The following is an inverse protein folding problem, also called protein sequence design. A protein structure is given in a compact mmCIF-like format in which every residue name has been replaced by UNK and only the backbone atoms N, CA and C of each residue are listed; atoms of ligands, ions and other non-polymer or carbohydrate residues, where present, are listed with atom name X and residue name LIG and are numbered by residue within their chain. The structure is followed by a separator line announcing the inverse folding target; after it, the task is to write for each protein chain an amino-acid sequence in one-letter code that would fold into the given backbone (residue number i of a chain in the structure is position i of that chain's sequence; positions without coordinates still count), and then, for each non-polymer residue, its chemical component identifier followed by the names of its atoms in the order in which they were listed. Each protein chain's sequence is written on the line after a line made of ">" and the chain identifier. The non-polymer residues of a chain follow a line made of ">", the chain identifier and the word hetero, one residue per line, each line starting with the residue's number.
data_IF_520789911055
#
_entry.id   IF_520789911055
#
_cell.length_a   1.000
_cell.length_b   1.000
_cell.length_c   1.000
_cell.angle_alpha   90.00
_cell.angle_beta   90.00
_cell.angle_gamma   90.00
#
_symmetry.space_group_name_H-M   'P 1'
#
loop_
_entity.id
_entity.type
_entity.pdbx_description
1 polymer ?
#
# COMPACT_ATOMS: atom_id res chain seq x y z
N UNK A 1 -23.11 -15.98 5.00
CA UNK A 1 -21.50 -15.27 6.14
C UNK A 1 -22.74 -14.01 6.58
N UNK A 2 -22.89 -13.89 8.25
CA UNK A 2 -23.64 -13.13 8.54
C UNK A 2 -22.72 -11.81 8.00
N UNK A 3 -23.56 -11.14 8.00
CA UNK A 3 -23.27 -9.37 7.21
C UNK A 3 -22.06 -8.99 8.28
N UNK A 4 -21.17 -8.80 8.31
CA UNK A 4 -19.99 -7.50 8.79
C UNK A 4 -20.73 -6.28 9.31
N UNK A 5 -20.86 -6.24 10.78
CA UNK A 5 -21.76 -5.01 11.28
C UNK A 5 -20.52 -4.22 11.58
N UNK A 6 -20.57 -3.16 11.12
CA UNK A 6 -19.39 -2.34 11.50
C UNK A 6 -20.51 -0.81 12.35
N UNK A 7 -19.57 -0.43 13.76
CA UNK A 7 -20.28 0.71 13.90
C UNK A 7 -19.20 1.76 14.04
N UNK A 8 -19.28 2.59 13.08
CA UNK A 8 -18.35 3.90 13.37
C UNK A 8 -18.17 4.55 14.69
N UNK A 9 -17.07 4.70 15.08
CA UNK A 9 -17.24 5.59 16.60
C UNK A 9 -16.77 6.73 16.55
N UNK A 10 -15.60 6.72 15.84
CA UNK A 10 -15.03 8.86 15.49
C UNK A 10 -14.15 8.16 14.26
N UNK A 11 -14.00 9.56 13.37
CA UNK A 11 -13.54 9.73 12.18
C UNK A 11 -12.69 10.98 12.95
N UNK A 12 -11.11 11.27 12.83
CA UNK A 12 -10.61 12.13 13.35
C UNK A 12 -9.79 12.92 11.71
N UNK A 13 -8.63 13.64 11.90
CA UNK A 13 -7.55 13.58 11.32
C UNK A 13 -6.61 14.29 11.72
N UNK A 14 -5.47 12.74 11.69
CA UNK A 14 -3.97 12.71 12.45
C UNK A 14 -3.37 13.42 11.86
N UNK A 15 -2.70 14.69 12.61
CA UNK A 15 -1.40 15.58 12.25
C UNK A 15 -0.05 15.39 12.53
N UNK A 16 0.88 15.35 12.11
CA UNK A 16 2.34 15.70 13.39
C UNK A 16 2.13 15.96 14.30
N UNK A 17 3.06 15.41 15.20
CA UNK A 17 2.39 16.19 16.89
C UNK A 17 3.43 17.63 16.59
N UNK A 18 5.10 17.47 15.81
CA UNK A 18 5.31 18.63 15.38
C UNK A 18 5.14 18.92 13.94
N UNK A 19 4.48 20.15 13.51
CA UNK A 19 4.97 20.23 12.64
C UNK A 19 5.99 21.10 11.13
N UNK A 20 6.19 20.23 10.95
CA UNK A 20 7.12 20.32 9.51
C UNK A 20 7.00 21.62 8.68
N UNK A 21 8.26 21.92 8.16
CA UNK A 21 7.89 23.23 7.05
C UNK A 21 7.43 22.07 5.71
N UNK A 22 6.25 23.49 5.37
CA UNK A 22 5.62 22.94 4.10
C UNK A 22 5.87 23.06 2.95
N UNK A 23 6.60 22.57 2.33
CA UNK A 23 7.05 21.94 0.80
C UNK A 23 6.03 21.35 -0.37
N UNK A 24 6.61 21.29 -1.47
CA UNK A 24 6.11 20.80 -2.33
C UNK A 24 7.15 19.55 -2.75
N UNK A 25 6.63 17.66 -3.48
CA UNK A 25 7.70 17.22 -3.40
C UNK A 25 6.96 17.01 -4.94
N UNK A 26 8.01 17.26 -6.05
CA UNK A 26 7.69 16.93 -7.15
C UNK A 26 7.62 15.39 -7.56
N UNK A 27 6.71 14.80 -8.40
CA UNK A 27 6.43 13.45 -8.49
C UNK A 27 7.17 13.33 -9.40
N UNK A 28 7.74 11.86 -9.74
CA UNK A 28 8.85 10.92 -10.56
C UNK A 28 7.62 10.65 -11.92
N UNK A 29 8.05 10.02 -12.69
CA UNK A 29 7.24 9.22 -13.83
C UNK A 29 6.61 8.11 -13.34
N UNK A 30 7.38 7.58 -12.53
CA UNK A 30 6.93 6.27 -11.64
C UNK A 30 6.03 6.48 -10.60
N UNK A 31 5.49 7.57 -9.71
CA UNK A 31 4.91 7.94 -8.86
C UNK A 31 3.52 8.68 -9.63
N UNK A 32 3.51 9.21 -10.83
CA UNK A 32 2.26 9.25 -11.34
C UNK A 32 1.74 7.77 -12.47
N UNK A 33 2.34 7.03 -12.49
CA UNK A 33 1.18 5.51 -13.16
C UNK A 33 0.15 5.54 -12.41
N UNK A 34 -0.07 5.48 -11.03
CA UNK A 34 -1.11 5.16 -10.37
C UNK A 34 -1.36 5.84 -9.08
N UNK A 35 -2.53 6.83 -9.44
CA UNK A 35 -3.02 7.82 -8.52
C UNK A 35 -3.97 7.00 -7.31
N UNK A 36 -4.44 5.78 -7.87
CA UNK A 36 -5.24 4.71 -6.69
C UNK A 36 -4.78 4.48 -5.30
N UNK A 37 -5.64 4.69 -4.88
CA UNK A 37 -5.64 4.13 -3.03
C UNK A 37 -5.43 2.75 -3.30
N UNK A 38 -4.26 2.28 -2.52
CA UNK A 38 -4.01 0.32 -2.41
C UNK A 38 -4.52 0.68 -0.78
N UNK A 39 -5.35 -0.37 -0.89
CA UNK A 39 -5.68 -0.93 0.75
C UNK A 39 -5.13 -2.60 0.94
N UNK A 40 -4.44 -2.39 2.12
CA UNK A 40 -4.23 -3.49 2.77
C UNK A 40 -4.57 -3.53 3.94
N UNK A 41 -5.10 -5.22 4.51
CA UNK A 41 -5.42 -4.99 6.15
C UNK A 41 -4.87 -6.27 7.16
N UNK A 42 -4.43 -5.64 8.35
CA UNK A 42 -3.98 -5.92 8.90
C UNK A 42 -5.10 -6.43 10.45
N UNK A 43 -4.53 -7.80 10.39
CA UNK A 43 -5.55 -8.68 11.68
C UNK A 43 -4.22 -9.14 12.74
N UNK A 44 -4.99 -8.42 14.03
CA UNK A 44 -3.84 -9.21 15.06
C UNK A 44 -5.19 -9.72 16.12
N UNK A 45 -5.03 -11.06 16.48
CA UNK A 45 -5.44 -11.35 17.29
C UNK A 45 -5.05 -11.02 19.02
N UNK A 46 -6.33 -11.18 19.84
CA UNK A 46 -5.85 -10.70 21.25
C UNK A 46 -5.09 -11.76 21.64
N UNK A 47 -3.35 -11.41 22.44
CA UNK A 47 -2.90 -12.29 23.31
C UNK A 47 -3.33 -12.63 24.62
N UNK A 48 -4.34 -12.31 25.36
CA UNK A 48 -5.19 -12.21 26.42
C UNK A 48 -5.79 -14.07 26.19
N UNK A 49 -5.36 -14.67 26.16
CA UNK A 49 -5.83 -16.35 26.86
C UNK A 49 -4.39 -16.56 28.09
N UNK A 50 -5.28 -15.96 29.07
CA UNK A 50 -5.01 -16.70 30.54
C UNK A 50 -4.32 -15.98 31.40
N UNK A 51 -4.01 -14.63 31.57
CA UNK A 51 -3.19 -14.23 32.81
C UNK A 51 -3.87 -12.45 33.60
N UNK A 52 -4.69 -12.92 33.92
CA UNK A 52 -5.41 -11.60 34.85
C UNK A 52 -3.57 -10.43 35.09
N UNK A 53 -3.44 -9.58 33.97
CA UNK A 53 -2.22 -8.23 35.01
C UNK A 53 -3.24 -7.40 33.76
N UNK A 54 -3.21 -6.37 34.35
CA UNK A 54 -3.82 -5.06 34.76
C UNK A 54 -3.85 -4.30 33.17
N UNK A 55 -5.40 -4.21 33.06
CA UNK A 55 -5.58 -2.95 32.79
C UNK A 55 -5.61 -2.38 31.11
N UNK A 56 -4.27 -3.09 30.32
CA UNK A 56 -4.36 -2.70 29.05
C UNK A 56 -5.40 -2.20 28.07
N UNK A 57 -7.11 -1.42 28.16
CA UNK A 57 -7.91 -1.59 27.78
C UNK A 57 -7.89 -1.59 26.08
N UNK A 58 -8.86 -2.32 24.79
CA UNK A 58 -8.64 -2.11 23.67
C UNK A 58 -8.87 -0.13 23.70
N UNK A 59 -9.60 0.74 24.38
CA UNK A 59 -8.78 2.38 24.02
C UNK A 59 -7.73 2.51 24.59
N UNK A 60 -6.61 1.78 25.30
CA UNK A 60 -5.15 2.45 25.13
C UNK A 60 -4.30 1.46 23.88
N UNK A 61 -5.27 1.10 23.52
CA UNK A 61 -4.46 0.20 21.85
C UNK A 61 -4.22 1.39 20.59
N UNK A 62 -5.81 1.82 20.49
CA UNK A 62 -5.92 3.13 19.56
C UNK A 62 -5.52 4.12 20.04
N UNK A 63 -5.15 4.87 21.60
CA UNK A 63 -4.59 6.00 21.33
C UNK A 63 -3.66 5.30 21.28
N UNK A 64 -2.86 4.81 21.94
CA UNK A 64 -1.39 4.55 21.45
C UNK A 64 -1.16 4.32 20.04
N UNK A 65 -1.71 3.74 18.79
CA UNK A 65 -1.56 4.11 17.69
C UNK A 65 -1.86 5.42 16.91
N UNK A 66 -2.66 5.95 17.72
CA UNK A 66 -2.91 7.14 17.05
C UNK A 66 -1.84 8.59 17.42
N UNK A 67 -1.24 8.29 18.27
CA UNK A 67 -0.27 8.75 19.16
C UNK A 67 1.18 8.73 18.43
N UNK A 68 1.34 7.20 18.11
CA UNK A 68 2.31 6.88 17.13
C UNK A 68 2.45 7.91 16.14
N UNK A 69 1.36 7.40 15.10
CA UNK A 69 1.14 8.18 14.18
C UNK A 69 1.41 9.26 13.98
N UNK A 70 0.91 10.16 14.99
CA UNK A 70 1.30 11.99 14.83
C UNK A 70 2.57 12.34 15.30
N UNK A 71 3.63 11.14 15.86
CA UNK A 71 5.03 10.96 15.82
C UNK A 71 5.33 10.96 14.67
N UNK A 72 5.30 9.70 14.09
CA UNK A 72 5.50 9.09 12.47
C UNK A 72 5.42 10.08 11.39
N UNK A 73 4.22 10.92 11.67
CA UNK A 73 4.44 11.81 10.35
C UNK A 73 5.36 13.05 10.51
N UNK A 74 6.65 13.15 11.47
CA UNK A 74 6.93 14.29 11.68
C UNK A 74 7.68 13.94 10.53
N UNK A 75 8.81 12.56 10.67
CA UNK A 75 9.75 12.01 9.72
C UNK A 75 9.10 11.84 7.92
N UNK A 76 8.04 11.11 8.08
CA UNK A 76 7.19 10.82 7.04
C UNK A 76 6.41 12.02 6.39
N UNK A 77 6.50 13.16 6.68
CA UNK A 77 5.48 14.03 6.51
C UNK A 77 4.84 14.58 5.46
N UNK A 78 5.25 13.69 4.37
CA UNK A 78 4.76 13.68 2.74
C UNK A 78 2.79 13.59 2.92
N UNK A 79 3.19 12.43 3.91
CA UNK A 79 1.74 11.52 3.92
C UNK A 79 0.64 12.08 4.51
N UNK A 80 0.99 13.35 5.07
CA UNK A 80 -0.17 14.17 5.73
C UNK A 80 -0.22 15.20 4.77
N UNK A 81 0.07 15.15 4.07
CA UNK A 81 0.30 16.14 2.76
C UNK A 81 -1.15 16.06 2.40
N UNK A 82 -1.25 16.76 0.74
CA UNK A 82 -2.90 16.49 -0.58
C UNK A 82 -1.65 16.33 -1.91
N UNK A 83 -2.50 15.95 -2.81
CA UNK A 83 -2.29 15.99 -4.28
C UNK A 83 -2.75 17.43 -4.99
N UNK A 84 -2.00 17.84 -5.73
CA UNK A 84 -2.31 19.26 -6.54
C UNK A 84 -1.97 19.69 -8.02
N UNK A 85 -2.51 19.85 -8.43
CA UNK A 85 -1.76 20.11 -9.92
C UNK A 85 -1.03 21.65 -10.08
N UNK A 86 0.24 21.63 -10.43
CA UNK A 86 0.91 22.36 -10.45
C UNK A 86 -0.04 23.46 -11.66
N UNK A 87 0.12 25.20 -11.24
CA UNK A 87 -0.47 25.77 -12.60
C UNK A 87 -0.03 25.82 -13.54
N UNK A 88 1.41 25.88 -13.13
CA UNK A 88 2.23 26.81 -14.04
C UNK A 88 3.05 25.17 -15.21
N UNK A 89 3.27 24.50 -14.19
CA UNK A 89 3.90 22.48 -15.39
C UNK A 89 2.68 21.74 -15.68
N UNK A 90 1.15 22.10 -15.28
CA UNK A 90 0.22 21.53 -15.18
C UNK A 90 0.28 20.02 -14.70
N UNK A 91 2.04 19.79 -14.15
CA UNK A 91 2.23 18.91 -13.20
C UNK A 91 1.28 17.92 -12.35
N UNK A 92 1.40 16.76 -11.65
CA UNK A 92 0.74 16.49 -10.43
C UNK A 92 1.76 16.38 -9.16
N UNK A 93 1.56 16.75 -8.29
CA UNK A 93 2.84 17.31 -7.31
C UNK A 93 1.91 16.95 -5.58
N UNK A 94 3.41 16.51 -4.51
CA UNK A 94 2.29 16.36 -3.54
C UNK A 94 2.84 17.82 -2.67
N UNK A 95 1.72 18.42 -2.63
CA UNK A 95 1.65 19.61 -1.50
C UNK A 95 1.11 19.08 0.04
N UNK A 96 2.83 19.27 0.52
CA UNK A 96 2.85 18.84 1.72
C UNK A 96 2.51 19.92 2.92
N UNK A 97 1.35 20.15 3.15
CA UNK A 97 0.42 21.10 3.84
C UNK A 97 -0.20 20.40 5.25
N UNK A 98 0.12 19.65 5.73
CA UNK A 98 -0.12 18.55 6.86
C UNK A 98 -1.38 18.74 7.40
N UNK A 99 -2.20 18.66 6.74
CA UNK A 99 -3.62 18.77 6.60
C UNK A 99 -4.02 17.32 7.28
N UNK A 100 -3.12 16.58 7.07
CA UNK A 100 -3.23 15.08 8.41
C UNK A 100 -3.73 13.67 7.39
N UNK A 101 -3.61 12.49 8.22
CA UNK A 101 -4.00 11.56 8.05
C UNK A 101 -5.66 11.15 8.12
N UNK A 102 -6.68 10.77 7.65
CA UNK A 102 -7.96 10.10 8.01
C UNK A 102 -7.96 9.24 8.66
N UNK A 103 -8.29 9.26 10.51
CA UNK A 103 -8.15 7.53 10.97
C UNK A 103 -9.91 7.58 11.36
N UNK A 104 -10.06 6.47 11.28
CA UNK A 104 -11.18 6.62 11.68
C UNK A 104 -11.52 5.37 12.82
N UNK A 105 -12.04 5.30 14.02
CA UNK A 105 -12.42 3.90 14.62
C UNK A 105 -13.18 3.42 14.81
N UNK A 106 -13.21 1.62 14.85
CA UNK A 106 -14.72 1.41 14.39
C UNK A 106 -14.80 0.24 15.49
N UNK A 107 -16.17 -0.67 15.53
CA UNK A 107 -16.17 -2.03 16.42
C UNK A 107 -16.95 -2.47 15.68
N UNK A 108 -17.07 -3.99 15.96
CA UNK A 108 -17.81 -4.92 15.12
C UNK A 108 -17.98 -5.71 16.32
N UNK A 109 -19.48 -6.29 16.62
CA UNK A 109 -20.10 -7.28 17.37
C UNK A 109 -19.40 -8.86 16.78
N UNK A 110 -18.98 -8.81 16.11
CA UNK A 110 -17.96 -10.25 15.57
C UNK A 110 -16.77 -10.58 15.77
N UNK A 111 -16.29 -11.97 16.48
CA UNK A 111 -15.12 -12.00 16.09
C UNK A 111 -14.09 -12.52 15.10
N UNK A 112 -12.86 -12.20 15.41
CA UNK A 112 -11.85 -12.55 14.07
C UNK A 112 -12.19 -14.06 13.70
N UNK A 113 -12.31 -14.93 14.16
CA UNK A 113 -12.31 -16.36 14.49
C UNK A 113 -13.87 -16.66 13.90
N UNK A 114 -14.95 -15.47 13.40
CA UNK A 114 -15.96 -16.17 12.86
C UNK A 114 -15.49 -15.55 11.09
N UNK A 115 -14.84 -14.90 10.76
CA UNK A 115 -14.25 -14.46 9.31
C UNK A 115 -13.41 -15.54 8.62
N UNK A 116 -13.16 -16.65 9.96
CA UNK A 116 -12.42 -17.96 9.06
C UNK A 116 -11.08 -18.08 8.53
N UNK A 117 -10.62 -18.07 7.60
CA UNK A 117 -9.59 -18.16 6.97
C UNK A 117 -9.22 -16.03 6.22
N UNK A 118 -8.19 -15.82 7.47
CA UNK A 118 -8.09 -14.31 7.08
C UNK A 118 -7.16 -13.64 5.51
N UNK A 119 -6.63 -14.53 5.27
CA UNK A 119 -5.63 -14.49 4.05
C UNK A 119 -6.54 -14.40 2.35
N UNK A 120 -7.91 -15.22 2.96
CA UNK A 120 -8.68 -14.93 1.45
C UNK A 120 -9.82 -13.50 2.04
N UNK A 121 -9.37 -12.99 0.63
CA UNK A 121 -10.43 -12.18 0.45
C UNK A 121 -11.85 -12.03 0.65
N UNK A 122 -12.68 -11.40 1.53
CA UNK A 122 -13.99 -11.71 1.72
C UNK A 122 -14.98 -10.34 1.50
N UNK A 123 -16.15 -9.93 0.35
CA UNK A 123 -16.55 -8.90 0.35
C UNK A 123 -16.74 -7.84 1.52
N UNK A 124 -17.07 -8.50 2.77
CA UNK A 124 -16.98 -7.42 3.89
C UNK A 124 -15.87 -7.23 4.30
N UNK A 125 -14.53 -7.55 3.76
CA UNK A 125 -13.55 -7.15 4.25
C UNK A 125 -13.49 -4.98 4.07
N UNK A 126 -14.19 -5.37 2.38
CA UNK A 126 -14.15 -3.68 2.13
C UNK A 126 -14.37 -2.44 3.41
N UNK A 127 -15.68 -3.14 4.16
CA UNK A 127 -15.91 -2.55 5.72
C UNK A 127 -14.89 -2.12 6.68
N UNK A 128 -13.52 -2.80 6.39
CA UNK A 128 -12.68 -2.83 7.61
C UNK A 128 -11.89 -1.68 6.85
N UNK A 129 -11.55 -0.91 6.04
CA UNK A 129 -11.10 -0.09 5.29
C UNK A 129 -11.87 1.24 5.44
N UNK A 130 -11.19 2.47 5.16
CA UNK A 130 -12.10 3.87 4.57
C UNK A 130 -12.37 3.86 3.58
N UNK A 131 -13.64 4.15 3.13
CA UNK A 131 -14.67 4.67 2.42
C UNK A 131 -14.47 5.62 1.89
N UNK A 132 -13.65 6.02 1.48
CA UNK A 132 -13.16 7.78 0.91
C UNK A 132 -14.40 8.24 -0.22
N UNK A 133 -15.03 9.33 -0.12
CA UNK A 133 -15.94 9.56 -0.79
C UNK A 133 -15.21 10.53 -2.20
N UNK A 134 -16.17 10.23 -3.72
CA UNK A 134 -15.42 10.38 -4.75
C UNK A 134 -15.20 11.58 -4.45
N UNK A 135 -14.13 12.20 -4.41
CA UNK A 135 -14.20 13.72 -4.20
C UNK A 135 -13.45 14.40 -5.78
N UNK A 136 -14.56 15.20 -6.18
CA UNK A 136 -14.59 15.85 -7.51
C UNK A 136 -13.11 16.92 -7.55
N UNK A 137 -12.69 16.89 -6.56
CA UNK A 137 -10.84 17.61 -6.47
C UNK A 137 -10.29 16.98 -5.37
N UNK A 138 -9.10 16.33 -5.87
CA UNK A 138 -7.89 15.67 -5.77
C UNK A 138 -7.01 16.16 -4.66
N UNK A 139 -7.89 17.45 -4.35
CA UNK A 139 -6.36 18.29 -3.43
C UNK A 139 -7.13 18.18 -2.06
N UNK A 140 -8.34 17.62 -1.99
CA UNK A 140 -9.39 17.33 -0.86
C UNK A 140 -8.82 16.01 -0.03
N UNK A 141 -8.32 15.07 -1.20
CA UNK A 141 -8.53 13.59 -1.25
C UNK A 141 -7.10 13.23 -0.06
N UNK A 142 -7.40 12.84 1.04
CA UNK A 142 -6.10 12.46 2.16
C UNK A 142 -4.90 11.15 0.85
N UNK A 143 -4.07 11.60 1.38
CA UNK A 143 -2.85 10.67 0.71
C UNK A 143 -2.94 9.57 1.72
N UNK A 144 -3.39 9.11 3.14
CA UNK A 144 -3.51 7.95 3.67
C UNK A 144 -4.51 8.08 4.32
N UNK A 145 -4.98 7.07 4.20
CA UNK A 145 -6.37 6.88 5.33
C UNK A 145 -5.96 5.42 6.31
N UNK A 146 -6.60 5.01 7.37
CA UNK A 146 -6.60 4.31 8.49
C UNK A 146 -7.89 4.38 8.90
N UNK A 147 -8.54 2.79 9.14
CA UNK A 147 -9.34 2.52 10.12
C UNK A 147 -8.56 1.53 11.42
N UNK A 148 -9.31 1.61 12.53
CA UNK A 148 -8.90 0.99 13.37
C UNK A 148 -10.19 0.04 13.98
N UNK A 149 -10.15 -1.10 13.55
CA UNK A 149 -11.31 -2.05 14.01
C UNK A 149 -11.74 -2.40 14.81
N UNK A 150 -12.20 -2.79 16.28
CA UNK A 150 -12.08 -3.45 17.27
C UNK A 150 -13.28 -4.77 17.12
N UNK A 151 -12.50 -6.07 17.25
CA UNK A 151 -13.93 -7.02 17.57
C UNK A 151 -14.07 -7.46 18.78
N UNK A 152 -15.15 -8.37 18.97
CA UNK A 152 -15.68 -8.93 20.34
C UNK A 152 -14.77 -10.15 20.68
N UNK A 153 -13.90 -10.76 20.07
CA UNK A 153 -12.79 -11.48 20.81
C UNK A 153 -11.74 -10.57 21.76
N UNK A 154 -11.83 -9.22 21.70
CA UNK A 154 -10.88 -8.40 21.65
C UNK A 154 -9.31 -8.06 20.88
N UNK A 155 -9.41 -8.98 19.89
CA UNK A 155 -8.93 -8.79 18.77
C UNK A 155 -9.01 -7.52 17.87
N UNK A 156 -8.15 -6.94 16.95
CA UNK A 156 -8.40 -5.44 15.95
C UNK A 156 -7.78 -6.11 15.05
N UNK A 157 -8.04 -5.39 13.55
CA UNK A 157 -7.89 -4.88 12.25
C UNK A 157 -7.29 -3.72 12.19
N UNK A 158 -6.88 -3.46 11.02
CA UNK A 158 -6.16 -1.97 10.74
C UNK A 158 -5.98 -2.18 9.17
N UNK A 159 -7.19 -1.44 8.63
CA UNK A 159 -7.40 -1.05 7.76
C UNK A 159 -6.12 -0.21 6.77
N UNK A 160 -5.87 -0.07 6.38
CA UNK A 160 -4.76 1.35 5.74
C UNK A 160 -4.69 1.45 4.52
N UNK A 161 -5.02 2.32 4.06
CA UNK A 161 -5.02 2.93 2.59
C UNK A 161 -3.96 3.97 2.15
N UNK A 162 -3.17 4.01 0.76
CA UNK A 162 -2.12 5.00 0.80
C UNK A 162 -2.58 5.23 -0.74
N UNK A 163 -2.51 6.39 -1.03
CA UNK A 163 -2.05 6.38 -2.33
C UNK A 163 -0.81 6.17 -3.07
N UNK A 164 -0.80 5.64 -4.33
CA UNK A 164 0.11 4.70 -5.27
C UNK A 164 1.41 5.71 -5.60
N UNK A 165 0.50 6.99 -5.54
CA UNK A 165 1.12 7.91 -5.84
C UNK A 165 2.43 8.50 -4.72
N UNK A 166 2.26 8.44 -3.52
CA UNK A 166 3.30 8.36 -2.82
C UNK A 166 4.00 6.79 -2.25
N UNK A 167 3.91 5.87 -2.03
CA UNK A 167 4.32 4.86 -1.71
C UNK A 167 4.07 3.88 -3.07
N UNK A 168 5.64 3.06 -3.72
CA UNK A 168 5.48 1.97 -4.04
C UNK A 168 4.99 0.88 -2.32
N UNK A 169 5.51 -0.59 -2.73
CA UNK A 169 5.16 -1.21 -1.88
C UNK A 169 6.70 -1.19 -0.63
N UNK A 170 7.21 -1.21 -0.94
CA UNK A 170 8.46 -0.95 0.13
C UNK A 170 8.19 0.17 0.64
N UNK A 171 8.13 1.34 0.12
CA UNK A 171 7.70 2.84 0.81
C UNK A 171 6.53 2.52 1.86
N UNK A 172 5.77 1.94 1.63
CA UNK A 172 4.25 1.71 2.13
C UNK A 172 4.47 0.79 3.01
N UNK A 173 5.33 -0.15 3.24
CA UNK A 173 5.94 -1.39 4.65
C UNK A 173 6.40 -0.07 5.15
N UNK A 174 8.04 0.14 4.84
CA UNK A 174 8.60 1.22 5.78
C UNK A 174 7.85 2.06 6.52
N UNK A 175 6.74 2.66 5.91
CA UNK A 175 6.24 3.82 7.05
C UNK A 175 5.02 2.74 7.84
N UNK A 176 4.80 1.49 7.47
CA UNK A 176 3.46 1.04 8.65
C UNK A 176 4.50 0.48 9.46
N UNK A 177 6.26 0.27 9.05
CA UNK A 177 7.06 -0.18 10.12
C UNK A 177 7.43 0.52 11.11
N UNK A 178 7.58 2.13 10.58
CA UNK A 178 7.58 2.77 11.78
C UNK A 178 6.49 3.38 12.32
N UNK A 179 5.52 3.21 11.92
CA UNK A 179 4.20 3.54 12.65
C UNK A 179 3.98 2.38 13.95
N UNK A 180 4.44 0.80 13.31
CA UNK A 180 4.25 -0.18 14.08
C UNK A 180 5.20 0.09 15.38
N UNK A 181 6.41 0.67 15.20
CA UNK A 181 7.57 0.42 15.75
C UNK A 181 7.41 1.59 17.03
N UNK A 182 6.72 2.62 17.01
CA UNK A 182 6.04 3.36 17.73
C UNK A 182 5.68 2.74 18.82
N UNK A 183 4.23 2.79 18.15
CA UNK A 183 3.02 1.79 18.77
C UNK A 183 3.55 0.99 19.59
N UNK A 184 4.31 0.39 19.59
CA UNK A 184 5.23 -0.79 20.49
C UNK A 184 6.11 -0.33 21.23
N UNK A 185 5.72 1.30 21.61
CA UNK A 185 6.61 2.00 22.41
C UNK A 185 8.36 1.95 22.52
N UNK A 186 8.68 1.63 21.13
CA UNK A 186 10.34 1.75 21.07
C UNK A 186 10.55 3.26 20.66
N UNK A 187 12.01 3.53 20.93
CA UNK A 187 12.40 4.81 20.35
C UNK A 187 12.26 5.25 19.13
N UNK A 188 11.46 6.84 19.28
CA UNK A 188 12.05 7.22 17.78
C UNK A 188 13.17 7.75 17.49
N UNK A 189 14.66 7.23 17.91
CA UNK A 189 15.80 7.31 17.28
C UNK A 189 15.86 5.82 16.35
N UNK A 190 15.76 5.22 16.73
CA UNK A 190 15.95 3.62 15.95
C UNK A 190 15.05 3.42 14.22
N UNK A 191 13.87 4.79 14.34
CA UNK A 191 13.23 4.96 13.26
C UNK A 191 14.37 5.03 11.74
N UNK A 192 13.47 3.94 10.91
CA UNK A 192 13.96 4.93 9.79
C UNK A 192 14.26 6.00 9.23
N UNK A 193 14.89 6.91 8.82
CA UNK A 193 14.77 8.95 8.02
C UNK A 193 14.73 8.22 6.50
N UNK A 194 13.73 8.57 6.12
CA UNK A 194 12.92 8.88 4.75
C UNK A 194 13.66 9.50 4.06
N UNK A 195 14.02 9.42 2.83
CA UNK A 195 14.67 10.20 1.66
C UNK A 195 13.55 10.63 1.35
N UNK A 196 12.73 12.03 1.08
CA UNK A 196 11.67 12.06 0.35
C UNK A 196 12.02 12.81 -1.54
N UNK A 197 13.54 12.61 -1.18
CA UNK A 197 13.67 13.52 -2.75
C UNK A 197 13.33 12.32 -4.01
N UNK A 198 12.92 13.05 -4.68
CA UNK A 198 12.95 12.38 -6.03
C UNK A 198 13.68 13.02 -7.57
N UNK A 199 14.34 13.18 -6.96
CA UNK A 199 15.68 13.69 -7.96
C UNK A 199 16.37 13.08 -8.71
N UNK A 200 16.86 11.83 -8.18
CA UNK A 200 17.21 10.57 -8.64
C UNK A 200 16.62 10.26 -9.74
N UNK A 201 15.06 9.96 -9.81
CA UNK A 201 14.29 9.74 -10.52
C UNK A 201 13.96 10.73 -11.49
N UNK A 202 13.83 11.67 -10.96
CA UNK A 202 13.52 12.56 -12.05
C UNK A 202 14.64 13.13 -13.43
N UNK A 203 15.52 12.92 -12.69
CA UNK A 203 17.27 13.07 -14.01
C UNK A 203 17.54 12.08 -14.37
N UNK A 204 16.86 10.74 -13.72
CA UNK A 204 17.27 9.55 -14.54
C UNK A 204 16.73 9.26 -16.15
N UNK A 205 16.18 10.46 -16.43
CA UNK A 205 15.31 10.19 -18.04
C UNK A 205 16.04 11.13 -18.82
N UNK A 206 16.88 11.73 -18.25
CA UNK A 206 17.81 12.65 -18.86
C UNK A 206 19.46 12.52 -19.23
N UNK A 207 19.56 11.11 -19.37
CA UNK A 207 20.93 10.72 -19.79
C UNK A 207 20.61 9.54 -21.49
N UNK A 208 20.94 10.44 -22.64
CA UNK A 208 20.46 9.95 -23.87
C UNK A 208 21.68 9.03 -24.31
N UNK A 209 22.86 8.51 -23.04
CA UNK A 209 24.52 7.63 -23.49
C UNK A 209 25.02 6.86 -22.36
N UNK A 210 24.08 5.68 -22.14
CA UNK A 210 24.21 5.05 -21.40
C UNK A 210 24.49 3.39 -22.07
N UNK A 211 25.77 3.45 -22.71
CA UNK A 211 25.98 1.79 -23.55
C UNK A 211 26.01 1.24 -22.61
N UNK A 212 25.31 -0.55 -21.91
CA UNK A 212 24.76 -1.29 -21.36
C UNK A 212 26.77 -1.81 -20.90
N UNK A 213 27.74 -1.83 -20.39
CA UNK A 213 28.67 -2.98 -20.09
C UNK A 213 28.05 -4.23 -19.90
N UNK A 214 28.33 -5.33 -20.32
CA UNK A 214 27.91 -6.72 -20.59
C UNK A 214 27.66 -7.35 -19.68
N UNK A 215 25.85 -7.36 -19.08
CA UNK A 215 25.99 -8.16 -17.97
C UNK A 215 24.93 -9.14 -18.93
N UNK A 216 24.67 -10.41 -18.20
CA UNK A 216 24.13 -11.27 -18.35
C UNK A 216 22.71 -11.53 -19.09
N UNK A 217 22.94 -12.37 -20.19
CA UNK A 217 21.10 -12.64 -21.23
C UNK A 217 20.83 -12.36 -20.51
N UNK A 218 20.93 -12.98 -19.42
CA UNK A 218 19.70 -13.17 -17.91
C UNK A 218 19.06 -11.99 -17.59
N UNK A 219 20.10 -10.78 -17.39
CA UNK A 219 19.45 -9.85 -17.06
C UNK A 219 19.24 -8.67 -18.04
N UNK A 220 19.73 -8.82 -19.65
CA UNK A 220 19.77 -8.29 -20.22
C UNK A 220 17.61 -8.46 -21.08
N UNK A 221 17.18 -9.69 -20.59
CA UNK A 221 15.42 -10.35 -20.98
C UNK A 221 15.26 -9.72 -19.73
N UNK A 222 15.54 -9.55 -18.69
CA UNK A 222 14.65 -9.04 -17.62
C UNK A 222 14.70 -7.61 -17.57
N UNK A 223 15.77 -6.80 -17.95
CA UNK A 223 16.13 -5.80 -18.31
C UNK A 223 14.81 -4.61 -19.27
N UNK A 224 15.19 -5.58 -20.25
CA UNK A 224 13.82 -5.27 -21.57
C UNK A 224 12.84 -5.41 -21.00
N UNK A 225 11.80 -6.76 -19.97
CA UNK A 225 11.07 -6.96 -19.94
C UNK A 225 10.62 -5.96 -18.94
N UNK A 226 11.31 -5.34 -18.20
CA UNK A 226 11.11 -4.80 -17.29
C UNK A 226 10.83 -3.04 -17.82
N UNK A 227 11.79 -2.99 -18.69
CA UNK A 227 12.07 -1.39 -19.54
C UNK A 227 10.63 -1.49 -20.31
N UNK A 228 10.01 -2.08 -21.26
CA UNK A 228 9.03 -2.48 -22.07
C UNK A 228 7.36 -2.26 -21.23
N UNK A 229 7.69 -3.10 -19.92
CA UNK A 229 6.35 -2.63 -18.96
C UNK A 229 6.60 -1.06 -18.75
N UNK A 230 7.60 -0.32 -18.52
CA UNK A 230 8.16 0.74 -17.47
C UNK A 230 7.49 1.52 -19.37
N UNK A 231 7.92 1.49 -20.30
CA UNK A 231 7.85 2.55 -21.68
C UNK A 231 6.43 2.17 -22.26
N UNK A 232 5.61 1.30 -21.62
CA UNK A 232 4.16 1.22 -21.99
C UNK A 232 3.60 2.46 -21.16
N UNK A 233 3.53 2.88 -20.01
CA UNK A 233 3.11 3.43 -19.26
C UNK A 233 4.02 4.81 -19.27
N UNK A 234 5.02 5.06 -19.57
CA UNK A 234 5.77 6.07 -20.20
C UNK A 234 5.47 6.50 -21.19
N UNK A 235 5.15 6.03 -22.09
CA UNK A 235 4.83 6.45 -23.37
C UNK A 235 3.27 7.07 -23.51
N UNK A 236 2.80 6.26 -22.94
CA UNK A 236 1.08 6.95 -22.42
C UNK A 236 1.45 8.10 -21.36
N UNK A 237 2.28 8.26 -20.63
CA UNK A 237 2.66 9.73 -20.20
C UNK A 237 3.07 10.84 -21.05
N UNK A 238 4.32 10.35 -22.09
CA UNK A 238 4.32 11.32 -23.05
C UNK A 238 3.41 11.94 -23.33
N UNK A 239 2.34 11.45 -23.58
CA UNK A 239 0.87 11.57 -24.60
C UNK A 239 0.00 12.14 -23.38
N UNK A 240 0.03 13.44 -23.49
CA UNK A 240 -0.81 14.67 -22.95
C UNK A 240 -1.73 13.91 -21.57
N UNK A 241 -1.36 15.02 -20.68
CA UNK A 241 -2.03 14.33 -18.81
C UNK A 241 -3.18 14.35 -18.66
N UNK A 242 -4.10 14.12 -19.53
CA UNK A 242 -5.76 14.34 -19.36
C UNK A 242 -6.02 12.65 -19.20
N UNK A 243 -5.15 11.60 -19.97
CA UNK A 243 -5.89 10.23 -20.40
C UNK A 243 -6.19 9.69 -19.31
N UNK A 244 -5.48 9.49 -17.84
CA UNK A 244 -5.84 9.11 -16.52
C UNK A 244 -6.86 8.94 -16.46
N UNK A 245 -7.77 10.06 -16.09
CA UNK A 245 -8.96 10.33 -15.79
C UNK A 245 -10.31 9.33 -16.70
N UNK A 246 -9.90 9.11 -17.79
CA UNK A 246 -10.78 8.23 -18.66
C UNK A 246 -10.29 7.23 -18.61
N UNK A 247 -8.92 6.73 -18.73
CA UNK A 247 -8.72 4.75 -18.18
C UNK A 247 -9.29 4.87 -16.72
N UNK A 248 -9.08 5.53 -15.61
CA UNK A 248 -9.49 5.16 -14.21
C UNK A 248 -11.35 5.06 -14.39
N UNK A 249 -12.02 5.81 -15.24
CA UNK A 249 -13.26 5.75 -15.34
C UNK A 249 -13.73 4.50 -16.23
N UNK A 250 -12.89 3.73 -17.08
CA UNK A 250 -13.05 2.71 -17.88
C UNK A 250 -12.79 1.11 -16.97
N UNK A 251 -12.22 1.92 -16.32
CA UNK A 251 -11.71 0.55 -15.41
C UNK A 251 -12.71 0.24 -14.26
N UNK A 252 -13.19 1.93 -13.46
CA UNK A 252 -14.68 1.68 -12.15
C UNK A 252 -15.98 1.23 -13.07
N UNK A 253 -15.73 1.68 -14.53
CA UNK A 253 -16.78 1.18 -15.00
C UNK A 253 -17.27 -0.43 -15.53
N UNK A 254 -16.28 -1.52 -15.19
CA UNK A 254 -16.28 -2.77 -15.72
C UNK A 254 -17.04 -3.21 -14.67
N UNK A 255 -18.58 -3.18 -14.76
CA UNK A 255 -19.52 -4.06 -14.10
C UNK A 255 -19.18 -5.90 -14.77
N UNK A 256 -18.37 -6.44 -13.90
CA UNK A 256 -18.30 -7.57 -14.68
C UNK A 256 -19.72 -8.72 -14.87
N UNK A 257 -20.36 -8.58 -16.29
CA UNK A 257 -21.54 -8.91 -16.58
C UNK A 257 -21.65 -10.45 -16.53
N UNK A 258 -20.04 -10.70 -16.33
CA UNK A 258 -19.69 -12.43 -15.87
C UNK A 258 -18.96 -12.47 -14.56
N UNK A 259 -19.91 -13.35 -13.46
CA UNK A 259 -19.38 -12.95 -12.34
C UNK A 259 -17.97 -13.65 -12.47
N UNK A 260 -17.05 -12.71 -11.67
CA UNK A 260 -15.46 -12.69 -11.40
C UNK A 260 -15.61 -13.22 -9.91
N UNK A 261 -14.86 -14.49 -9.98
CA UNK A 261 -14.75 -14.56 -8.50
C UNK A 261 -13.39 -14.70 -7.95
N UNK A 262 -12.78 -14.32 -7.74
CA UNK A 262 -11.53 -13.99 -6.68
C UNK A 262 -11.57 -15.44 -6.14
N UNK A 263 -10.32 -16.06 -6.30
CA UNK A 263 -9.81 -17.46 -5.72
C UNK A 263 -8.32 -17.14 -5.20
N UNK A 264 -8.38 -17.75 -3.89
CA UNK A 264 -7.38 -17.44 -3.24
C UNK A 264 -6.76 -18.83 -3.15
N UNK A 265 -5.59 -19.19 -3.69
CA UNK A 265 -4.55 -20.21 -4.27
C UNK A 265 -3.17 -20.35 -3.39
N UNK A 266 -2.87 -21.39 -2.23
CA UNK A 266 -2.34 -21.71 -1.15
C UNK A 266 -1.59 -22.93 -1.75
N UNK A 267 -0.13 -22.41 -2.04
CA UNK A 267 0.25 -23.85 -2.35
C UNK A 267 2.03 -23.99 -1.27
N UNK A 268 2.06 -25.05 -1.09
CA UNK A 268 2.82 -25.59 -0.21
C UNK A 268 4.25 -25.43 -0.10
N UNK A 269 4.77 -25.11 0.66
CA UNK A 269 6.64 -24.84 1.04
C UNK A 269 6.93 -25.88 -0.23
N UNK A 270 6.77 -27.12 0.42
CA UNK A 270 7.36 -28.33 -0.30
C UNK A 270 6.84 -29.06 -1.82
N UNK A 271 6.10 -28.25 -1.87
CA UNK A 271 5.54 -28.31 -3.30
C UNK A 271 6.17 -27.31 -4.50
N UNK A 272 6.69 -25.88 -4.30
CA UNK A 272 7.52 -25.05 -4.98
C UNK A 272 8.32 -25.44 -4.92
N UNK A 273 9.32 -26.26 -3.65
CA UNK A 273 10.50 -26.70 -4.05
C UNK A 273 10.68 -27.56 -4.55
N UNK A 274 9.72 -28.68 -4.64
CA UNK A 274 10.08 -29.97 -5.53
C UNK A 274 9.72 -29.63 -7.55
N UNK A 275 8.95 -28.39 -7.18
CA UNK A 275 8.94 -27.83 -8.44
C UNK A 275 9.91 -27.15 -9.14
N UNK A 276 10.52 -26.27 -7.94
CA UNK A 276 12.43 -25.50 -8.86
C UNK A 276 13.01 -27.08 -8.88
N UNK A 277 13.16 -28.11 -8.19
CA UNK A 277 14.48 -28.59 -9.08
C UNK A 277 14.06 -29.59 -9.85
N UNK A 278 12.83 -29.84 -10.09
CA UNK A 278 12.16 -30.75 -11.21
C UNK A 278 12.59 -28.97 -12.80
N UNK A 279 12.28 -28.04 -12.57
CA UNK A 279 12.41 -27.17 -13.47
C UNK A 279 13.62 -26.53 -13.86
N UNK A 280 15.00 -26.68 -12.85
CA UNK A 280 16.06 -26.83 -12.62
C UNK A 280 16.54 -27.93 -13.48
N UNK A 281 16.75 -29.44 -13.40
CA UNK A 281 17.02 -29.94 -13.78
C UNK A 281 16.43 -30.38 -15.60
N UNK A 282 15.39 -30.62 -15.72
CA UNK A 282 14.32 -30.34 -16.86
C UNK A 282 14.88 -29.52 -18.18
N UNK A 283 15.15 -28.08 -17.18
CA UNK A 283 14.69 -26.93 -17.94
C UNK A 283 16.47 -26.19 -17.73
N UNK A 284 17.37 -27.19 -17.47
CA UNK A 284 18.93 -27.17 -17.92
C UNK A 284 19.07 -25.24 -17.04
N UNK A 285 18.38 -25.09 -16.18
CA UNK A 285 18.60 -23.63 -15.22
C UNK A 285 19.56 -23.57 -14.43
N UNK A 286 20.43 -22.59 -14.06
CA UNK A 286 21.13 -22.52 -12.92
C UNK A 286 20.53 -22.09 -11.46
N UNK A 287 19.58 -21.15 -11.81
CA UNK A 287 18.81 -21.29 -10.65
C UNK A 287 16.96 -20.56 -11.15
N UNK A 288 16.42 -21.04 -10.15
CA UNK A 288 14.85 -20.38 -10.44
C UNK A 288 14.10 -19.93 -9.24
N UNK A 289 13.67 -19.38 -9.32
CA UNK A 289 12.91 -18.18 -7.88
C UNK A 289 11.84 -18.84 -7.62
N UNK A 290 11.02 -18.57 -6.20
CA UNK A 290 9.91 -18.61 -6.43
C UNK A 290 8.94 -18.52 -7.26
N UNK A 291 9.16 -17.01 -7.29
CA UNK A 291 8.08 -15.98 -8.19
C UNK A 291 8.75 -16.24 -9.74
N UNK A 292 9.17 -16.11 -10.15
CA UNK A 292 9.29 -16.83 -11.42
C UNK A 292 8.52 -18.18 -11.82
N UNK A 293 8.88 -19.35 -10.73
CA UNK A 293 8.07 -20.33 -11.08
C UNK A 293 6.91 -20.15 -11.18
N UNK A 294 6.34 -19.62 -9.76
CA UNK A 294 4.63 -19.24 -9.54
C UNK A 294 4.17 -18.76 -10.71
N UNK A 295 4.81 -17.10 -11.12
CA UNK A 295 4.17 -16.53 -12.03
C UNK A 295 4.17 -17.36 -13.56
N UNK A 296 4.76 -18.33 -14.00
CA UNK A 296 5.29 -18.90 -15.36
C UNK A 296 3.74 -20.13 -15.01
N UNK A 297 3.73 -20.82 -13.96
CA UNK A 297 2.46 -21.75 -13.79
C UNK A 297 1.49 -21.04 -13.72
N UNK A 298 1.21 -19.95 -13.28
CA UNK A 298 -0.19 -19.00 -12.84
C UNK A 298 -0.34 -18.83 -14.81
N UNK A 299 0.73 -18.07 -15.38
CA UNK A 299 0.70 -17.65 -16.87
C UNK A 299 -0.10 -19.38 -17.34
N UNK A 300 0.94 -20.19 -17.23
CA UNK A 300 -0.01 -21.96 -17.94
C UNK A 300 -1.71 -22.12 -17.75
N UNK A 301 -1.70 -21.81 -16.46
CA UNK A 301 -3.34 -22.30 -16.42
C UNK A 301 -4.27 -21.33 -16.80
N UNK A 302 -3.99 -20.02 -17.18
CA UNK A 302 -4.41 -19.04 -17.63
C UNK A 302 -5.47 -19.32 -19.32
#
# INVERSE_FOLDING_TARGET
>A
MEELKITLEETISIRPSKQPERQTIQLSGLDRISPAILYTIFFYKSQFNNEKTSSSSSDDVVDRAKTALQKVLISWFPTAGRLRINAETEKLEIDCNNQGVTAITAKTGSKLEELGRLCEYKPCYEKLVPQLPDAEDISKNPLVVVQITRFACGGFSIGFGSSHTLFDGIGAFNFLASWAHIATGKDESDLIVPNHSRNALLNAICTPYSTPMATSIYEQDHIAAIQDLYRIPMQAMASDDRRWETELAKFSQIDPQGGLQLISLSIKKEVVEAWKELVIERGKLLKCSTFDLLCAQIWKAS
#
